data_IF_929052222775
#
_entry.id   IF_929052222775
#
_cell.length_a   1.000
_cell.length_b   1.000
_cell.length_c   1.000
_cell.angle_alpha   90.00
_cell.angle_beta   90.00
_cell.angle_gamma   90.00
#
_symmetry.space_group_name_H-M   'P 1'
#
loop_
_entity.id
_entity.type
_entity.pdbx_description
1 polymer ?
#
# COMPACT_ATOMS: atom_id res chain seq x y z
N UNK A 1 -9.69 22.77 9.09
CA UNK A 1 -9.30 21.77 8.27
C UNK A 1 -8.65 20.50 8.56
N UNK A 2 -8.69 19.87 7.89
CA UNK A 2 -7.60 17.96 8.40
C UNK A 2 -7.44 17.95 7.51
N UNK A 3 -6.66 16.99 7.33
CA UNK A 3 -5.96 16.09 5.97
C UNK A 3 -7.48 14.50 6.83
N UNK A 4 -8.00 14.74 5.86
CA UNK A 4 -9.17 13.22 5.90
C UNK A 4 -8.56 11.93 5.55
N UNK A 5 -7.93 11.96 4.29
CA UNK A 5 -7.68 10.87 3.69
C UNK A 5 -6.13 11.32 2.73
N UNK A 6 -5.58 10.19 2.22
CA UNK A 6 -4.69 9.60 1.20
C UNK A 6 -5.26 8.78 0.74
N UNK A 7 -5.17 8.83 -0.86
CA UNK A 7 -5.80 8.31 -1.66
C UNK A 7 -4.86 7.89 -2.92
N UNK A 8 -4.57 6.33 -2.83
CA UNK A 8 -3.76 5.85 -4.11
C UNK A 8 -4.70 5.50 -5.23
N UNK A 9 -4.07 5.33 -6.34
CA UNK A 9 -4.76 4.70 -7.69
C UNK A 9 -4.16 3.22 -8.08
N UNK A 10 -5.72 2.77 -8.44
CA UNK A 10 -5.53 1.15 -8.63
C UNK A 10 -5.92 1.01 -10.19
N UNK A 11 -5.41 -0.67 -10.73
CA UNK A 11 -6.11 -0.68 -11.91
C UNK A 11 -7.61 -1.75 -11.37
N UNK A 12 -7.27 -2.77 -10.51
CA UNK A 12 -8.47 -3.38 -9.81
C UNK A 12 -8.64 -3.40 -8.44
N UNK A 13 -9.84 -2.66 -8.36
CA UNK A 13 -9.94 -2.23 -6.96
C UNK A 13 -10.39 -3.17 -5.97
N UNK A 14 -10.81 -4.41 -6.19
CA UNK A 14 -11.13 -5.77 -5.84
C UNK A 14 -9.82 -6.15 -5.40
N UNK A 15 -8.89 -6.81 -6.11
CA UNK A 15 -7.88 -6.94 -5.95
C UNK A 15 -6.82 -6.24 -5.04
N UNK A 16 -6.88 -4.96 -5.36
CA UNK A 16 -6.21 -3.83 -4.03
C UNK A 16 -7.02 -3.96 -2.98
N UNK A 17 -8.59 -3.91 -2.72
CA UNK A 17 -9.06 -4.49 -1.62
C UNK A 17 -8.62 -5.42 -0.61
N UNK A 18 -8.27 -6.35 -0.96
CA UNK A 18 -7.68 -8.18 -1.07
C UNK A 18 -6.31 -7.97 -0.30
N UNK A 19 -5.78 -7.31 -1.34
CA UNK A 19 -4.36 -6.87 -1.36
C UNK A 19 -3.89 -5.98 0.41
N UNK A 20 -5.08 -5.19 0.49
CA UNK A 20 -4.74 -4.46 1.69
C UNK A 20 -5.52 -4.87 2.74
N UNK A 21 -6.62 -5.97 2.74
CA UNK A 21 -6.83 -6.66 3.87
C UNK A 21 -6.09 -8.08 4.40
N UNK A 22 -5.23 -8.62 3.18
CA UNK A 22 -4.92 -9.77 4.03
C UNK A 22 -3.04 -9.44 4.01
N UNK A 23 -2.85 -8.14 3.66
CA UNK A 23 -1.08 -8.01 4.15
C UNK A 23 -1.48 -6.71 5.64
N UNK A 24 -2.31 -6.50 5.30
CA UNK A 24 -2.50 -5.11 6.83
C UNK A 24 -3.74 -5.26 7.73
N UNK A 25 -4.55 -6.22 7.29
CA UNK A 25 -5.85 -5.99 8.23
C UNK A 25 -6.34 -4.76 8.02
N UNK A 26 -6.11 -4.05 6.59
CA UNK A 26 -7.27 -3.17 6.62
C UNK A 26 -8.90 -3.23 5.99
N UNK A 27 -9.66 -2.87 6.49
CA UNK A 27 -11.27 -3.22 6.21
C UNK A 27 -11.72 -1.92 5.08
N UNK A 28 -12.99 -2.72 4.31
CA UNK A 28 -13.40 -1.61 3.94
C UNK A 28 -14.61 -1.10 4.82
N UNK A 29 -14.66 0.23 5.22
CA UNK A 29 -15.48 0.86 5.34
C UNK A 29 -16.27 2.20 5.13
N UNK A 30 -16.27 2.83 3.64
CA UNK A 30 -16.99 2.61 2.33
C UNK A 30 -16.19 2.39 1.11
N UNK A 31 -18.01 1.73 0.35
CA UNK A 31 -17.78 1.64 -0.90
C UNK A 31 -18.61 2.39 -1.86
N UNK A 32 -17.73 3.51 -2.62
CA UNK A 32 -18.61 4.57 -3.08
C UNK A 32 -18.45 4.54 -4.99
N UNK A 33 -18.38 2.93 -5.41
CA UNK A 33 -18.48 2.35 -6.56
C UNK A 33 -17.38 3.38 -7.57
N UNK A 34 -16.20 2.28 -6.98
CA UNK A 34 -14.44 2.91 -8.07
C UNK A 34 -13.94 3.66 -7.31
N UNK A 35 -14.90 3.85 -5.48
CA UNK A 35 -13.70 4.38 -4.02
C UNK A 35 -13.97 3.88 -3.43
N UNK A 36 -13.08 3.10 -3.08
CA UNK A 36 -13.24 2.86 -1.63
C UNK A 36 -12.20 2.93 -0.60
N UNK A 37 -12.98 3.52 0.85
CA UNK A 37 -12.30 4.21 1.56
C UNK A 37 -12.08 2.93 2.99
N UNK A 38 -10.60 3.01 2.56
CA UNK A 38 -10.49 1.59 3.71
C UNK A 38 -10.28 2.17 5.49
N UNK A 39 -9.82 1.54 6.31
CA UNK A 39 -10.07 1.75 8.08
C UNK A 39 -8.41 2.71 7.43
N UNK A 40 -7.89 3.58 8.26
CA UNK A 40 -7.08 4.63 8.77
C UNK A 40 -7.00 5.38 7.34
N UNK A 41 -8.06 5.73 6.71
CA UNK A 41 -8.08 6.84 5.90
C UNK A 41 -7.26 6.48 4.85
N UNK A 42 -6.83 5.32 4.35
CA UNK A 42 -6.50 4.65 3.06
C UNK A 42 -7.56 4.94 2.10
N UNK A 43 -7.84 5.44 1.17
CA UNK A 43 -8.65 5.23 -0.26
C UNK A 43 -8.21 4.78 -1.18
N UNK A 44 -8.83 3.75 -1.61
CA UNK A 44 -8.15 3.21 -3.25
C UNK A 44 -9.19 3.71 -4.33
N UNK A 45 -8.73 4.54 -5.39
CA UNK A 45 -9.53 5.32 -6.49
C UNK A 45 -9.16 4.16 -7.48
N UNK A 46 -10.62 4.32 -8.35
CA UNK A 46 -10.01 3.21 -9.68
C UNK A 46 -9.58 3.88 -10.46
N UNK A 47 -8.63 3.74 -11.62
CA UNK A 47 -7.67 4.43 -12.43
C UNK A 47 -8.51 5.10 -13.10
N UNK A 48 -8.88 4.35 -14.10
CA UNK A 48 -10.06 4.51 -15.26
C UNK A 48 -10.95 6.01 -14.62
N UNK A 49 -11.78 5.91 -13.37
CA UNK A 49 -12.18 7.32 -13.27
C UNK A 49 -11.57 8.38 -12.59
N UNK A 50 -10.02 8.28 -12.29
CA UNK A 50 -9.45 8.99 -11.85
C UNK A 50 -8.72 9.92 -13.14
N UNK A 51 -8.27 9.14 -14.07
CA UNK A 51 -7.78 9.99 -15.36
C UNK A 51 -9.08 10.60 -15.87
N UNK A 52 -10.37 10.11 -15.84
CA UNK A 52 -12.13 10.90 -16.22
C UNK A 52 -11.84 12.16 -15.43
N UNK A 53 -10.97 12.13 -14.51
CA UNK A 53 -11.40 13.29 -13.31
C UNK A 53 -10.16 14.48 -13.84
N UNK A 54 -8.96 13.68 -14.17
CA UNK A 54 -7.43 14.95 -14.08
C UNK A 54 -7.06 14.94 -15.55
N UNK A 55 -7.41 14.31 -16.31
CA UNK A 55 -7.06 14.37 -17.53
C UNK A 55 -5.22 13.86 -17.84
N UNK A 56 -4.94 13.25 -17.04
CA UNK A 56 -3.35 13.37 -17.10
C UNK A 56 -2.95 11.41 -16.13
N UNK A 57 -1.80 11.12 -16.70
CA UNK A 57 -1.46 10.26 -16.86
C UNK A 57 -0.88 9.77 -15.46
N UNK A 58 -1.28 8.32 -15.16
CA UNK A 58 -0.47 7.61 -13.63
C UNK A 58 0.46 7.30 -13.74
N UNK A 59 1.23 7.67 -12.59
CA UNK A 59 3.00 7.04 -12.85
C UNK A 59 3.17 6.24 -11.75
N UNK A 60 2.84 5.22 -12.35
CA UNK A 60 3.47 4.15 -11.33
C UNK A 60 5.02 3.94 -10.51
N UNK A 61 5.89 4.03 -9.51
CA UNK A 61 6.37 3.87 -9.52
C UNK A 61 7.87 5.30 -9.38
N UNK A 62 6.68 6.39 -8.71
CA UNK A 62 7.11 7.69 -9.17
C UNK A 62 8.12 7.79 -8.21
N UNK A 63 7.78 6.77 -7.04
CA UNK A 63 8.62 7.02 -5.45
C UNK A 63 8.43 8.71 -4.93
N UNK A 64 7.43 9.14 -5.01
CA UNK A 64 7.66 10.38 -4.72
C UNK A 64 7.14 10.50 -3.03
N UNK A 65 6.01 9.28 -3.06
CA UNK A 65 5.62 9.05 -1.27
C UNK A 65 5.42 7.64 -1.36
N UNK A 66 5.28 7.75 -0.13
CA UNK A 66 5.45 5.96 0.51
C UNK A 66 4.03 5.70 1.29
N UNK A 67 3.47 4.38 1.45
CA UNK A 67 2.76 4.01 2.80
C UNK A 67 3.50 3.86 3.97
N UNK A 68 3.79 3.91 4.56
CA UNK A 68 4.65 3.43 6.28
C UNK A 68 3.85 2.74 7.03
N UNK A 69 4.15 1.29 7.10
CA UNK A 69 3.32 0.31 8.07
C UNK A 69 4.40 0.04 9.33
N UNK A 70 4.07 0.24 10.48
CA UNK A 70 4.84 -0.48 11.52
C UNK A 70 4.30 -1.95 12.18
N UNK A 71 4.97 -2.76 11.81
CA UNK A 71 4.88 -4.54 12.29
C UNK A 71 5.75 -5.07 13.28
N UNK A 72 5.60 -5.09 14.65
CA UNK A 72 6.12 -5.72 15.46
C UNK A 72 6.95 -6.89 15.28
N UNK A 73 6.27 -7.59 14.24
CA UNK A 73 6.82 -9.02 13.48
C UNK A 73 6.96 -8.81 12.51
N UNK A 74 8.02 -8.51 12.21
CA UNK A 74 8.37 -7.81 10.92
C UNK A 74 8.57 -9.86 10.24
N UNK A 75 9.06 -10.48 10.61
CA UNK A 75 9.45 -11.82 10.20
C UNK A 75 8.33 -12.69 10.03
N UNK A 76 7.47 -12.58 10.02
CA UNK A 76 5.57 -13.27 10.15
C UNK A 76 5.30 -11.99 9.16
N UNK A 77 5.39 -10.91 8.89
CA UNK A 77 4.71 -9.85 7.93
C UNK A 77 5.60 -10.85 6.24
N UNK A 78 7.08 -10.84 6.42
CA UNK A 78 7.69 -11.50 5.13
C UNK A 78 7.33 -12.59 4.88
N UNK A 79 7.18 -13.35 5.37
CA UNK A 79 6.82 -14.51 5.57
C UNK A 79 5.47 -14.84 4.92
N UNK A 80 4.51 -14.11 5.38
CA UNK A 80 3.11 -14.15 4.96
C UNK A 80 2.87 -13.23 3.14
N UNK A 81 4.03 -12.16 3.21
CA UNK A 81 3.89 -11.45 2.37
C UNK A 81 4.50 -12.52 0.99
N UNK A 82 5.34 -13.31 1.67
CA UNK A 82 6.24 -14.33 0.30
C UNK A 82 5.08 -15.43 -0.12
N UNK A 83 4.56 -15.75 0.92
CA UNK A 83 3.42 -17.35 0.36
C UNK A 83 2.64 -16.18 0.07
N UNK A 84 1.57 -15.65 0.50
CA UNK A 84 0.49 -14.97 -0.77
C UNK A 84 0.80 -14.29 -2.15
N UNK A 85 1.90 -13.24 -1.75
CA UNK A 85 1.99 -12.94 -3.10
C UNK A 85 3.18 -12.57 -3.38
N UNK A 86 3.79 -13.97 -3.88
CA UNK A 86 5.48 -14.09 -4.54
C UNK A 86 5.89 -13.26 -5.59
N UNK A 87 4.94 -13.19 -6.53
CA UNK A 87 5.89 -12.03 -7.46
C UNK A 87 5.50 -10.46 -6.83
N UNK A 88 5.72 -10.49 -5.77
CA UNK A 88 5.41 -9.21 -5.51
C UNK A 88 7.16 -8.15 -5.65
N UNK A 89 7.18 -7.09 -6.03
CA UNK A 89 8.12 -6.33 -6.44
C UNK A 89 8.80 -5.64 -5.41
N UNK A 90 10.45 -6.22 -5.21
CA UNK A 90 10.96 -5.44 -3.82
C UNK A 90 11.62 -4.46 -4.25
N UNK A 91 11.83 -3.42 -3.33
CA UNK A 91 12.82 -1.91 -3.59
C UNK A 91 13.91 -2.31 -2.56
N UNK A 92 13.75 -2.67 -1.77
CA UNK A 92 14.95 -3.84 -0.96
C UNK A 92 14.27 -5.08 0.02
N UNK A 93 14.96 -5.83 -0.21
CA UNK A 93 14.49 -6.97 1.15
C UNK A 93 14.59 -6.48 2.70
N UNK A 94 14.39 -7.40 3.47
CA UNK A 94 14.11 -7.35 5.21
C UNK A 94 16.19 -6.72 5.13
N UNK A 95 16.15 -5.43 5.82
CA UNK A 95 17.25 -4.68 6.05
C UNK A 95 17.05 -4.49 8.00
N UNK A 96 18.58 -4.06 8.14
CA UNK A 96 18.63 -3.81 9.41
C UNK A 96 19.05 -2.16 9.41
N UNK A 97 18.31 -1.09 9.74
CA UNK A 97 19.55 0.56 9.75
C UNK A 97 20.57 0.24 10.92
N UNK A 98 21.54 1.71 10.94
CA UNK A 98 22.54 1.29 11.90
C UNK A 98 22.02 1.87 13.14
N UNK A 99 20.39 2.20 13.38
CA UNK A 99 19.92 2.52 14.49
C UNK A 99 19.04 1.45 14.98
N UNK A 100 19.11 0.49 14.69
CA UNK A 100 18.53 -1.35 15.06
C UNK A 100 17.24 -1.75 14.52
N UNK A 101 16.51 -0.51 13.62
CA UNK A 101 15.20 -0.91 12.84
C UNK A 101 15.15 -1.63 11.64
N UNK A 102 14.57 -2.60 11.88
CA UNK A 102 14.41 -3.07 10.48
C UNK A 102 13.17 -3.66 9.51
N UNK A 103 13.78 -2.62 8.25
CA UNK A 103 12.51 -2.12 7.23
C UNK A 103 12.28 -3.59 5.96
N UNK A 104 11.44 -3.20 5.32
CA UNK A 104 11.47 -3.62 4.32
C UNK A 104 11.18 -2.59 3.18
N UNK A 105 11.01 -2.81 2.09
CA UNK A 105 10.51 -1.73 0.95
C UNK A 105 9.59 -2.54 -0.17
N UNK A 106 8.84 -2.57 -0.92
CA UNK A 106 8.28 -2.97 -2.00
C UNK A 106 7.26 -2.07 -2.60
N UNK A 107 6.70 -2.63 -3.49
CA UNK A 107 5.64 -2.08 -4.47
C UNK A 107 4.36 -2.64 -4.50
N UNK A 108 3.50 -2.20 -4.00
CA UNK A 108 1.76 -2.48 -4.69
C UNK A 108 1.80 -3.26 -6.12
N UNK A 109 0.11 -3.98 -5.74
CA UNK A 109 0.22 -4.19 -7.01
C UNK A 109 -0.02 -3.30 -8.00
N UNK A 110 0.13 -2.06 -7.74
CA UNK A 110 0.32 -0.85 -8.73
C UNK A 110 1.63 0.01 -9.19
N UNK A 111 2.42 -0.36 -8.32
CA UNK A 111 3.62 0.51 -8.35
C UNK A 111 3.47 1.49 -7.49
N UNK A 112 2.79 1.48 -5.98
CA UNK A 112 2.93 2.26 -4.92
C UNK A 112 3.83 1.69 -3.52
N UNK A 113 4.61 2.64 -3.65
CA UNK A 113 6.04 2.28 -2.32
C UNK A 113 4.97 2.08 -0.96
N UNK A 114 5.32 1.04 -0.75
CA UNK A 114 5.28 0.39 0.87
C UNK A 114 6.85 0.54 1.60
N UNK A 115 6.74 1.29 2.73
CA UNK A 115 7.78 0.19 3.86
C UNK A 115 6.51 0.17 5.07
N UNK A 116 7.37 -1.35 5.21
CA UNK A 116 6.91 -1.79 6.44
C UNK A 116 8.00 -1.48 7.63
N UNK A 117 8.31 -1.28 8.52
CA UNK A 117 9.45 -1.08 9.62
C UNK A 117 9.19 -2.16 10.77
N UNK A 118 9.73 -2.59 11.90
CA UNK A 118 9.35 -2.09 13.20
C UNK A 118 9.40 -1.02 14.19
N UNK A 119 8.70 -1.22 14.82
CA UNK A 119 8.63 0.00 16.16
C UNK A 119 9.95 0.61 16.38
N UNK A 120 10.20 2.19 16.20
CA UNK A 120 10.92 2.93 17.02
C UNK A 120 11.07 3.19 18.61
#
# INVERSE_FOLDING_TARGET
>A
MRLKNILIVVKDIEKSRKFYHDLFGMDLVLDNDGNMILTEGLVLQDEKIWKSFLDRDIVPKSNSCELYFEEQDIELFVEKLERLYPTIEYVNPLMTHSWGQRVIRFYDLDGNLIEVGTPM
#
